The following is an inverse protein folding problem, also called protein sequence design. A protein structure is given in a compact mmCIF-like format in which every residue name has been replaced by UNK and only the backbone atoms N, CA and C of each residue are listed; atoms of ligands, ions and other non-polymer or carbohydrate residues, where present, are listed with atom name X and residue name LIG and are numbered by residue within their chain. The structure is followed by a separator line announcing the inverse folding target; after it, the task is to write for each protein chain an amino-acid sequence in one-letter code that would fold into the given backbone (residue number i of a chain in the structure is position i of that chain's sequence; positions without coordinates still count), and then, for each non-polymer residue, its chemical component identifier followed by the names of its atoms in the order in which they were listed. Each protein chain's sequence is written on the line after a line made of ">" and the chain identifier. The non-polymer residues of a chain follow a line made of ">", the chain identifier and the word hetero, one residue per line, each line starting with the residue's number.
data_IF_802327272987
#
_entry.id   IF_802327272987
#
_cell.length_a   1.000
_cell.length_b   1.000
_cell.length_c   1.000
_cell.angle_alpha   90.00
_cell.angle_beta   90.00
_cell.angle_gamma   90.00
#
_symmetry.space_group_name_H-M   'P 1'
#
loop_
_entity.id
_entity.type
_entity.pdbx_description
1 polymer ?
#
# COMPACT_ATOMS: atom_id res chain seq x y z
N UNK A 1 -63.43 33.28 -62.32
CA UNK A 1 -62.02 33.62 -61.94
C UNK A 1 -62.53 33.11 -60.46
N UNK A 2 -61.41 32.23 -60.26
CA UNK A 2 -61.30 31.94 -58.10
C UNK A 2 -59.81 31.79 -58.00
N UNK A 3 -59.93 32.72 -57.01
CA UNK A 3 -58.29 33.14 -56.68
C UNK A 3 -57.96 32.29 -55.18
N UNK A 4 -56.81 31.12 -54.97
CA UNK A 4 -56.54 30.54 -54.44
C UNK A 4 -55.60 30.70 -53.42
N UNK A 5 -55.69 31.06 -52.67
CA UNK A 5 -54.99 31.55 -51.06
C UNK A 5 -54.58 30.51 -50.43
N UNK A 6 -52.93 30.29 -50.68
CA UNK A 6 -52.35 29.60 -50.13
C UNK A 6 -52.03 29.45 -48.46
N UNK A 7 -52.69 29.26 -47.50
CA UNK A 7 -52.31 29.15 -45.95
C UNK A 7 -50.72 29.00 -45.73
N UNK A 8 -50.19 30.31 -45.09
CA UNK A 8 -49.15 30.58 -44.23
C UNK A 8 -48.62 29.68 -42.58
N UNK A 9 -49.70 29.04 -42.63
CA UNK A 9 -49.39 28.25 -40.99
C UNK A 9 -48.68 26.61 -41.14
N UNK A 10 -48.32 26.08 -41.93
CA UNK A 10 -47.13 24.99 -42.06
C UNK A 10 -45.82 25.09 -41.80
N UNK A 11 -45.08 26.36 -42.47
CA UNK A 11 -43.92 26.72 -41.82
C UNK A 11 -43.41 27.63 -40.57
N UNK A 12 -44.27 27.99 -39.87
CA UNK A 12 -44.83 28.45 -38.83
C UNK A 12 -44.53 26.95 -37.35
N UNK A 13 -45.00 26.10 -38.06
CA UNK A 13 -45.11 24.82 -37.20
C UNK A 13 -44.01 24.29 -37.31
N UNK A 14 -43.31 24.24 -38.18
CA UNK A 14 -42.14 23.37 -38.46
C UNK A 14 -40.82 23.79 -38.26
N UNK A 15 -40.67 25.43 -38.08
CA UNK A 15 -39.89 26.35 -37.13
C UNK A 15 -39.35 26.49 -35.69
N UNK A 16 -40.74 26.02 -35.00
CA UNK A 16 -40.97 26.38 -33.73
C UNK A 16 -40.39 24.54 -33.58
N UNK A 17 -41.08 23.58 -34.36
CA UNK A 17 -40.52 22.36 -33.78
C UNK A 17 -38.92 22.09 -33.94
N UNK A 18 -38.75 22.93 -35.18
CA UNK A 18 -36.62 22.59 -35.31
C UNK A 18 -35.98 23.57 -34.08
N UNK A 19 -36.35 24.98 -33.75
CA UNK A 19 -36.01 25.46 -32.72
C UNK A 19 -36.06 24.82 -31.13
N UNK A 20 -37.49 24.03 -31.21
CA UNK A 20 -37.52 23.34 -29.73
C UNK A 20 -36.46 22.08 -29.83
N UNK A 21 -36.41 21.10 -31.20
CA UNK A 21 -35.48 19.99 -30.85
C UNK A 21 -33.91 20.50 -31.16
N UNK A 22 -33.75 22.08 -31.49
CA UNK A 22 -31.97 22.52 -31.43
C UNK A 22 -31.98 23.19 -29.71
N UNK A 23 -32.80 22.79 -29.31
CA UNK A 23 -33.06 23.37 -27.75
C UNK A 23 -32.72 22.44 -26.51
N UNK A 24 -33.67 21.04 -27.24
CA UNK A 24 -33.42 20.21 -26.44
C UNK A 24 -32.13 19.52 -26.81
N UNK A 25 -31.38 20.23 -28.19
CA UNK A 25 -30.06 19.36 -28.09
C UNK A 25 -28.66 20.06 -27.84
N UNK A 26 -29.04 21.25 -26.76
CA UNK A 26 -28.63 22.66 -26.38
C UNK A 26 -28.79 21.96 -24.93
N UNK A 27 -29.01 20.83 -24.51
CA UNK A 27 -28.90 20.43 -23.13
C UNK A 27 -27.50 19.95 -22.99
N UNK A 28 -26.52 21.63 -22.61
CA UNK A 28 -25.27 21.38 -21.78
C UNK A 28 -25.59 20.52 -20.28
N UNK A 29 -24.81 19.49 -20.73
CA UNK A 29 -24.67 18.45 -19.38
C UNK A 29 -23.88 19.67 -18.62
N UNK A 30 -24.28 19.87 -17.46
CA UNK A 30 -24.14 21.10 -16.39
C UNK A 30 -23.78 20.12 -15.47
N UNK A 31 -22.37 19.79 -16.29
CA UNK A 31 -21.12 18.50 -15.01
C UNK A 31 -21.34 19.61 -14.03
N UNK A 32 -20.94 19.56 -12.98
CA UNK A 32 -20.65 20.38 -12.05
C UNK A 32 -19.12 20.03 -12.01
N UNK A 33 -18.55 21.49 -11.81
CA UNK A 33 -16.66 21.27 -11.82
C UNK A 33 -16.34 20.29 -11.11
N UNK A 34 -15.62 19.40 -11.05
CA UNK A 34 -14.90 18.59 -10.32
C UNK A 34 -13.56 19.09 -10.02
N UNK A 35 -13.33 19.21 -7.92
CA UNK A 35 -12.34 19.56 -7.77
C UNK A 35 -11.97 18.47 -6.79
N UNK A 36 -10.65 19.22 -6.23
CA UNK A 36 -9.59 17.37 -5.41
C UNK A 36 -10.31 18.22 -3.70
N UNK A 37 -10.54 16.59 -3.10
CA UNK A 37 -11.21 17.13 -1.62
C UNK A 37 -9.55 16.32 -0.62
N UNK A 38 -9.43 16.79 0.30
CA UNK A 38 -8.61 16.09 0.87
C UNK A 38 -9.54 15.69 2.24
N UNK A 39 -9.11 14.38 2.52
CA UNK A 39 -9.66 13.73 3.49
C UNK A 39 -8.01 13.21 4.73
N UNK A 40 -8.17 13.40 5.74
CA UNK A 40 -7.23 12.65 6.60
C UNK A 40 -7.57 12.77 8.12
N UNK A 41 -6.21 11.50 8.22
CA UNK A 41 -6.64 11.03 9.63
C UNK A 41 -5.33 10.27 10.30
N UNK A 42 -5.63 10.08 11.63
CA UNK A 42 -4.54 9.23 12.09
C UNK A 42 -4.83 7.60 11.94
N UNK A 43 -3.60 6.52 12.08
CA UNK A 43 -3.75 5.28 11.69
C UNK A 43 -2.92 4.40 11.72
N UNK A 44 -2.94 3.23 11.90
CA UNK A 44 -1.45 2.42 11.92
C UNK A 44 -0.45 2.99 13.01
N UNK A 45 -0.61 3.36 13.75
CA UNK A 45 0.29 4.46 14.36
C UNK A 45 1.31 5.48 13.28
N UNK A 46 0.81 6.01 12.23
CA UNK A 46 1.23 6.81 11.23
C UNK A 46 -0.32 7.69 11.07
N UNK A 47 -0.07 8.65 10.16
CA UNK A 47 -1.42 9.14 9.23
C UNK A 47 -2.14 8.69 7.64
N UNK A 48 -3.31 8.85 7.23
CA UNK A 48 -3.66 9.12 6.37
C UNK A 48 -3.93 9.89 5.48
N UNK A 49 -3.38 10.24 4.21
CA UNK A 49 -3.99 11.57 3.10
C UNK A 49 -4.64 10.93 1.69
N UNK A 50 -5.56 11.32 1.90
CA UNK A 50 -6.57 10.88 0.71
C UNK A 50 -7.08 12.12 -0.31
N UNK A 51 -6.69 12.04 -1.47
CA UNK A 51 -7.28 13.37 -2.12
C UNK A 51 -8.63 12.25 -3.17
N UNK A 52 -9.28 13.03 -3.29
CA UNK A 52 -10.66 12.36 -3.61
C UNK A 52 -11.33 13.86 -4.99
N UNK A 53 -11.51 12.92 -6.07
CA UNK A 53 -11.90 13.86 -7.04
C UNK A 53 -13.41 14.31 -7.32
N UNK A 54 -13.86 15.08 -6.87
CA UNK A 54 -15.62 14.76 -6.66
C UNK A 54 -16.23 16.30 -7.32
N UNK A 55 -17.46 16.78 -7.78
CA UNK A 55 -18.36 17.74 -7.46
C UNK A 55 -18.08 18.07 -6.07
N UNK A 56 -18.52 19.61 -5.50
CA UNK A 56 -18.49 19.89 -4.42
C UNK A 56 -19.68 19.13 -3.56
N UNK A 57 -19.75 18.36 -2.81
CA UNK A 57 -20.71 17.71 -1.64
C UNK A 57 -20.40 17.21 -0.87
N UNK A 58 -20.74 18.55 0.46
CA UNK A 58 -19.82 18.46 1.73
C UNK A 58 -20.49 17.24 2.35
N UNK A 59 -21.82 16.74 2.32
CA UNK A 59 -22.85 15.61 2.68
C UNK A 59 -21.94 14.62 2.46
N UNK A 60 -21.59 14.11 1.37
CA UNK A 60 -20.79 12.88 0.36
C UNK A 60 -19.73 13.17 1.16
N UNK A 61 -18.64 14.12 1.06
CA UNK A 61 -17.35 14.01 1.83
C UNK A 61 -17.15 13.82 3.14
N UNK A 62 -18.30 14.20 4.44
CA UNK A 62 -18.63 13.47 5.51
C UNK A 62 -18.81 12.11 4.95
N UNK A 63 -20.06 11.60 4.52
CA UNK A 63 -20.21 10.44 4.62
C UNK A 63 -19.20 9.41 3.87
N UNK A 64 -17.88 9.70 2.50
CA UNK A 64 -17.01 9.15 2.80
C UNK A 64 -15.50 9.08 3.87
N UNK A 65 -15.38 10.26 4.41
CA UNK A 65 -14.60 10.26 5.45
C UNK A 65 -14.90 9.32 6.62
N UNK A 66 -15.84 9.00 6.82
CA UNK A 66 -16.60 8.05 7.99
C UNK A 66 -16.46 6.80 7.14
N UNK A 67 -16.95 5.98 6.19
CA UNK A 67 -16.50 4.90 6.09
C UNK A 67 -14.99 4.53 5.60
N UNK A 68 -14.06 5.45 4.95
CA UNK A 68 -12.51 5.32 5.39
C UNK A 68 -12.36 4.87 6.24
N UNK A 69 -12.70 5.96 7.47
CA UNK A 69 -12.47 5.32 9.00
C UNK A 69 -13.10 4.17 9.46
N UNK A 70 -14.32 3.67 8.94
CA UNK A 70 -14.84 2.20 9.55
C UNK A 70 -14.04 0.89 8.60
N UNK A 71 -13.66 1.61 7.00
CA UNK A 71 -12.83 0.45 6.58
C UNK A 71 -11.01 0.21 7.09
N UNK A 72 -10.99 1.36 7.51
CA UNK A 72 -9.32 1.12 8.24
C UNK A 72 -9.45 0.41 9.68
N UNK A 73 -10.89 0.85 10.53
CA UNK A 73 -10.71 0.30 11.88
C UNK A 73 -11.21 -1.52 11.48
N UNK A 74 -11.77 -1.35 10.56
CA UNK A 74 -11.84 -2.98 10.19
C UNK A 74 -10.73 -3.49 9.92
N UNK A 75 -9.51 -3.11 9.09
CA UNK A 75 -7.95 -3.53 9.14
C UNK A 75 -6.98 -4.06 10.33
N UNK A 76 -7.16 -2.81 10.87
CA UNK A 76 -6.85 -2.64 12.48
C UNK A 76 -7.35 -3.99 13.64
N UNK A 77 -8.67 -3.91 13.81
CA UNK A 77 -9.26 -4.79 14.08
C UNK A 77 -9.16 -6.53 13.74
N UNK A 78 -8.77 -6.50 12.74
CA UNK A 78 -8.19 -7.85 11.55
C UNK A 78 -6.47 -8.12 12.12
N UNK A 79 -5.87 -6.93 11.74
CA UNK A 79 -4.34 -7.98 11.76
C UNK A 79 -3.15 -6.63 12.72
N UNK A 80 -3.80 -5.80 13.50
CA UNK A 80 -3.21 -5.26 14.24
C UNK A 80 -2.33 -6.41 15.48
N UNK A 81 -0.98 -6.39 15.71
CA UNK A 81 -0.40 -6.81 16.65
C UNK A 81 -0.31 -5.83 17.92
N UNK A 82 -0.94 -4.49 17.43
CA UNK A 82 -0.93 -3.48 18.71
C UNK A 82 -1.78 -3.68 19.40
N UNK A 83 -3.06 -4.02 18.64
CA UNK A 83 -4.54 -4.17 19.35
C UNK A 83 -4.97 -5.88 19.55
N UNK A 84 -5.18 -5.66 21.43
CA UNK A 84 -5.18 -7.39 22.09
C UNK A 84 -6.18 -7.58 21.37
N UNK A 85 -7.73 -7.43 21.32
CA UNK A 85 -8.93 -7.53 20.76
C UNK A 85 -8.56 -7.97 18.95
N UNK A 86 -7.69 -8.13 18.82
CA UNK A 86 -7.43 -8.24 16.83
C UNK A 86 -7.24 -9.76 17.03
N UNK A 87 -8.40 -9.94 15.51
CA UNK A 87 -8.34 -11.14 14.91
C UNK A 87 -6.75 -11.89 15.46
N UNK A 88 -5.61 -11.25 14.64
CA UNK A 88 -4.06 -11.62 14.88
C UNK A 88 -3.95 -11.82 16.03
N UNK A 89 -3.77 -11.07 17.34
CA UNK A 89 -3.78 -11.00 17.70
C UNK A 89 -3.95 -12.33 19.20
N UNK A 90 -5.54 -12.68 18.69
CA UNK A 90 -6.02 -13.76 19.26
C UNK A 90 -5.49 -15.19 18.84
N UNK A 91 -5.29 -14.82 17.14
CA UNK A 91 -4.48 -15.91 16.63
C UNK A 91 -2.97 -16.55 16.99
N UNK A 92 -2.49 -15.39 17.48
CA UNK A 92 -1.06 -15.20 17.90
C UNK A 92 -1.21 -15.70 19.60
N UNK A 93 -2.02 -15.64 20.07
CA UNK A 93 -2.48 -15.77 21.76
C UNK A 93 -2.35 -17.62 21.54
N UNK A 94 -2.81 -18.28 20.48
CA UNK A 94 -3.19 -19.57 20.56
C UNK A 94 -1.45 -20.60 20.85
N UNK A 95 -1.69 -21.24 21.97
CA UNK A 95 -0.40 -22.17 22.37
C UNK A 95 -0.31 -23.29 21.49
N UNK A 96 -1.45 -23.90 20.25
CA UNK A 96 -1.39 -25.10 19.74
C UNK A 96 -2.33 -24.25 18.34
N UNK A 97 -1.47 -24.61 17.29
CA UNK A 97 -1.98 -24.32 16.10
C UNK A 97 -2.34 -25.18 14.91
N UNK A 98 -2.02 -26.51 15.35
CA UNK A 98 -1.57 -27.28 14.42
C UNK A 98 -3.03 -27.81 13.67
N UNK A 99 -4.38 -27.86 14.51
CA UNK A 99 -5.42 -27.60 13.79
C UNK A 99 -6.11 -26.61 13.03
N UNK A 100 -6.81 -26.72 12.25
CA UNK A 100 -7.16 -25.84 10.83
C UNK A 100 -8.09 -24.70 11.99
N UNK A 101 -7.52 -23.57 12.26
CA UNK A 101 -8.30 -22.39 12.81
C UNK A 101 -8.82 -21.52 11.61
N UNK A 102 -10.46 -21.31 11.95
CA UNK A 102 -10.82 -20.27 10.74
C UNK A 102 -10.34 -19.35 11.02
N UNK A 103 -10.25 -18.41 10.22
CA UNK A 103 -9.76 -16.66 10.07
C UNK A 103 -10.91 -16.26 8.56
N UNK A 104 -10.98 -14.79 9.04
CA UNK A 104 -11.92 -13.69 8.30
C UNK A 104 -11.19 -13.90 6.81
N UNK A 105 -12.09 -13.49 5.57
CA UNK A 105 -11.61 -13.36 5.04
C UNK A 105 -10.59 -12.10 4.57
N UNK A 106 -10.46 -10.67 4.60
CA UNK A 106 -9.45 -10.09 4.99
C UNK A 106 -8.17 -10.65 5.17
N UNK A 107 -7.99 -11.81 6.49
CA UNK A 107 -6.95 -12.14 7.12
C UNK A 107 -6.33 -12.93 5.90
N UNK A 108 -7.16 -14.05 5.61
CA UNK A 108 -6.56 -15.16 4.94
C UNK A 108 -5.85 -14.48 3.41
N UNK A 109 -7.01 -13.31 3.07
CA UNK A 109 -6.29 -12.29 1.58
C UNK A 109 -4.52 -12.35 2.09
N UNK A 110 -4.44 -11.55 3.43
CA UNK A 110 -3.34 -10.98 3.51
C UNK A 110 -2.77 -12.13 3.83
N UNK A 111 -2.57 -13.33 4.49
CA UNK A 111 -1.86 -14.37 4.19
C UNK A 111 -1.49 -15.03 3.52
N UNK A 112 -2.76 -15.37 2.52
CA UNK A 112 -2.08 -16.07 0.93
C UNK A 112 -0.97 -14.88 0.19
N UNK A 113 -1.28 -13.55 0.01
CA UNK A 113 -0.23 -12.79 -0.30
C UNK A 113 0.77 -12.86 -0.16
N UNK A 114 1.41 -13.01 1.99
CA UNK A 114 2.27 -12.89 2.14
C UNK A 114 2.86 -14.31 2.02
N UNK A 115 2.41 -15.37 1.58
CA UNK A 115 3.11 -16.73 1.66
C UNK A 115 3.76 -16.56 0.33
N UNK A 116 2.72 -16.12 -1.06
CA UNK A 116 3.40 -15.78 -2.35
C UNK A 116 4.68 -14.85 -2.25
N UNK A 117 4.95 -14.14 -1.53
CA UNK A 117 5.48 -13.36 -1.99
C UNK A 117 7.01 -13.68 -1.40
N UNK A 118 6.55 -14.54 0.25
CA UNK A 118 7.72 -15.13 0.37
C UNK A 118 8.52 -16.16 -0.27
N UNK A 119 7.86 -16.93 -1.21
CA UNK A 119 7.83 -17.93 -1.94
C UNK A 119 9.17 -17.35 -3.26
N UNK A 120 8.47 -16.10 -3.27
CA UNK A 120 9.11 -15.60 -4.41
C UNK A 120 10.50 -14.86 -4.17
N UNK A 121 10.08 -14.26 -2.31
CA UNK A 121 11.93 -13.74 -2.66
C UNK A 121 12.70 -14.66 -2.01
N UNK A 122 12.41 -16.14 -1.75
CA UNK A 122 13.15 -17.34 -0.86
C UNK A 122 13.05 -17.27 0.11
N UNK A 123 12.31 -16.40 0.94
CA UNK A 123 12.08 -16.26 2.56
C UNK A 123 12.30 -14.79 3.21
N UNK A 124 13.00 -14.00 2.31
CA UNK A 124 13.44 -13.22 2.89
C UNK A 124 12.23 -11.56 3.41
N UNK A 125 11.25 -11.66 2.80
CA UNK A 125 9.92 -11.49 3.55
C UNK A 125 9.41 -12.78 4.05
N UNK A 126 9.19 -12.26 5.54
CA UNK A 126 8.73 -13.79 6.33
C UNK A 126 7.63 -12.74 7.44
N UNK A 127 6.38 -13.29 6.99
CA UNK A 127 5.42 -12.46 8.46
C UNK A 127 5.30 -13.36 9.92
N UNK A 128 6.53 -14.27 10.40
CA UNK A 128 6.69 -15.18 10.59
C UNK A 128 7.95 -14.74 11.27
N UNK A 129 8.54 -13.36 10.94
CA UNK A 129 9.68 -13.09 12.18
C UNK A 129 9.20 -12.20 13.50
N UNK A 130 8.02 -11.87 13.48
CA UNK A 130 7.88 -11.41 14.73
C UNK A 130 8.28 -11.43 15.87
N UNK A 131 8.48 -12.57 16.76
CA UNK A 131 9.52 -13.25 17.77
C UNK A 131 10.65 -12.15 17.48
N UNK A 132 11.24 -12.25 16.53
CA UNK A 132 12.86 -11.77 16.12
C UNK A 132 12.33 -10.17 16.26
N UNK A 133 11.53 -10.07 15.60
CA UNK A 133 11.20 -8.09 15.54
C UNK A 133 10.84 -7.58 16.93
N UNK A 134 9.97 -8.45 17.98
CA UNK A 134 9.95 -8.13 19.04
C UNK A 134 11.31 -7.94 20.07
N UNK A 135 11.99 -8.77 20.44
CA UNK A 135 13.00 -9.25 20.53
C UNK A 135 14.40 -8.00 20.25
N UNK A 136 14.09 -7.74 19.05
CA UNK A 136 15.01 -6.01 18.77
C UNK A 136 14.14 -5.21 19.72
N UNK A 137 13.05 -5.15 19.93
CA UNK A 137 12.49 -4.01 20.59
C UNK A 137 11.58 -3.38 19.41
N UNK A 138 11.15 -3.78 18.12
CA UNK A 138 10.41 -3.17 17.00
C UNK A 138 9.26 -3.12 16.73
N UNK A 139 8.81 -4.60 17.89
CA UNK A 139 7.19 -4.60 17.81
C UNK A 139 6.50 -4.11 18.80
N UNK A 140 5.42 -4.89 19.61
CA UNK A 140 4.55 -4.03 20.62
C UNK A 140 5.22 -4.39 21.72
N UNK A 141 6.70 -5.49 22.46
CA UNK A 141 7.03 -5.82 23.10
C UNK A 141 7.69 -4.51 23.93
N UNK A 142 8.00 -4.82 24.98
CA UNK A 142 8.71 -3.32 25.78
C UNK A 142 9.94 -4.00 24.98
N UNK A 143 10.52 -2.60 24.75
CA UNK A 143 12.31 -2.31 23.79
C UNK A 143 13.41 -3.12 24.88
N UNK A 144 14.01 -4.17 24.63
CA UNK A 144 14.95 -4.71 25.51
C UNK A 144 16.41 -3.67 25.86
N UNK A 145 16.94 -4.04 27.22
CA UNK A 145 17.74 -2.91 27.87
C UNK A 145 19.20 -2.98 27.16
N UNK A 146 19.27 -4.26 26.18
CA UNK A 146 20.32 -5.07 25.76
C UNK A 146 20.12 -5.23 24.06
N UNK A 147 21.48 -5.28 23.50
CA UNK A 147 21.08 -6.28 22.44
C UNK A 147 21.10 -7.71 22.50
N UNK A 148 19.97 -8.92 21.81
CA UNK A 148 20.01 -9.93 22.07
C UNK A 148 20.97 -10.41 22.15
N UNK A 149 21.07 -11.52 22.76
CA UNK A 149 22.68 -12.70 22.42
C UNK A 149 22.40 -13.63 21.20
N UNK A 150 23.01 -14.08 21.11
CA UNK A 150 23.10 -15.27 19.65
C UNK A 150 22.46 -16.59 20.41
N UNK A 151 22.38 -16.77 21.38
CA UNK A 151 21.10 -17.94 22.26
C UNK A 151 20.14 -17.51 21.90
N UNK A 152 19.39 -16.19 22.27
CA UNK A 152 18.27 -15.27 22.47
C UNK A 152 17.74 -15.75 21.09
N UNK A 153 18.20 -14.88 19.95
CA UNK A 153 18.38 -15.12 18.61
C UNK A 153 18.06 -16.41 18.07
N UNK A 154 19.00 -17.44 18.57
CA UNK A 154 18.38 -18.81 17.76
C UNK A 154 16.92 -19.45 18.44
N UNK A 155 17.15 -19.38 19.36
CA UNK A 155 15.70 -19.24 20.18
C UNK A 155 14.57 -19.05 19.89
N UNK A 156 14.26 -17.72 19.17
CA UNK A 156 13.53 -16.87 18.62
C UNK A 156 13.25 -17.32 17.25
N UNK A 157 14.30 -17.62 16.02
CA UNK A 157 14.55 -17.73 14.77
C UNK A 157 13.83 -19.38 15.17
N UNK A 158 14.72 -20.07 16.20
CA UNK A 158 13.44 -21.53 15.85
C UNK A 158 12.20 -21.85 15.84
N UNK A 159 11.45 -20.40 16.06
CA UNK A 159 10.26 -20.19 15.89
C UNK A 159 9.20 -19.82 15.13
N UNK A 160 10.25 -19.40 13.72
CA UNK A 160 9.85 -18.53 12.56
C UNK A 160 9.51 -19.57 11.39
N UNK A 161 9.28 -18.85 10.23
CA UNK A 161 9.78 -19.51 9.02
C UNK A 161 7.67 -20.00 8.38
N UNK A 162 7.85 -18.90 7.51
CA UNK A 162 6.78 -19.42 6.45
C UNK A 162 6.04 -20.95 6.36
N UNK A 163 6.83 -21.49 5.92
CA UNK A 163 6.77 -22.87 5.39
C UNK A 163 6.09 -23.67 6.29
N UNK A 164 6.53 -23.00 7.72
CA UNK A 164 5.71 -24.22 8.69
C UNK A 164 4.09 -23.62 8.84
N UNK A 165 3.53 -22.16 7.82
CA UNK A 165 2.28 -21.91 7.67
C UNK A 165 1.45 -23.26 6.84
N UNK A 166 0.18 -23.12 6.95
CA UNK A 166 -0.53 -23.90 5.98
C UNK A 166 -2.18 -23.11 5.49
N UNK A 167 -2.54 -22.99 4.67
CA UNK A 167 -3.28 -22.15 4.09
C UNK A 167 -4.44 -23.05 3.64
N UNK A 168 -6.07 -23.12 3.94
CA UNK A 168 -7.23 -23.53 3.55
C UNK A 168 -7.96 -22.34 2.83
N UNK A 169 -8.73 -22.50 1.68
CA UNK A 169 -9.35 -21.11 1.08
C UNK A 169 -10.78 -21.70 1.39
N UNK A 170 -11.63 -22.82 1.85
CA UNK A 170 -12.57 -22.81 1.62
C UNK A 170 -12.74 -24.06 3.12
N UNK A 171 -13.49 -23.62 4.22
CA UNK A 171 -13.42 -22.42 4.64
C UNK A 171 -12.01 -21.53 4.84
N UNK A 172 -11.97 -20.32 4.63
CA UNK A 172 -10.96 -20.29 5.05
C UNK A 172 -10.30 -20.36 6.52
N UNK A 173 -9.18 -20.75 6.40
CA UNK A 173 -8.13 -21.13 7.46
C UNK A 173 -6.66 -20.68 7.77
N UNK A 174 -6.28 -21.13 8.73
CA UNK A 174 -4.70 -21.33 8.56
C UNK A 174 -4.71 -22.35 9.88
N UNK A 175 -3.38 -23.09 9.66
CA UNK A 175 -3.12 -23.95 10.52
C UNK A 175 -1.46 -23.85 9.98
N UNK A 176 -0.75 -24.24 11.70
CA UNK A 176 1.11 -24.37 11.65
C UNK A 176 1.48 -25.28 12.40
N UNK A 177 1.99 -26.01 11.60
CA UNK A 177 2.94 -26.87 12.20
C UNK A 177 4.04 -27.37 13.29
N UNK A 178 4.50 -25.73 13.73
CA UNK A 178 4.67 -25.40 14.99
C UNK A 178 3.89 -24.29 15.32
N UNK A 179 4.13 -23.88 16.73
CA UNK A 179 3.25 -22.67 17.11
C UNK A 179 4.16 -21.20 16.22
N UNK A 180 3.21 -20.48 15.73
CA UNK A 180 4.00 -19.38 14.90
C UNK A 180 3.33 -17.87 15.83
N UNK A 181 4.15 -17.06 16.05
CA UNK A 181 3.09 -15.77 15.59
C UNK A 181 4.06 -14.85 14.33
N UNK A 182 2.74 -14.22 14.10
CA UNK A 182 2.58 -13.87 13.19
C UNK A 182 2.89 -12.18 12.85
N UNK A 183 3.46 -11.45 12.44
CA UNK A 183 3.37 -10.31 12.33
C UNK A 183 3.29 -9.35 10.71
N UNK A 184 2.03 -8.50 10.61
CA UNK A 184 1.69 -8.44 8.96
C UNK A 184 2.16 -6.72 8.98
N UNK A 185 3.27 -5.92 9.67
CA UNK A 185 3.37 -4.79 9.61
C UNK A 185 4.39 -4.35 8.13
N UNK A 186 4.57 -5.39 7.38
CA UNK A 186 5.35 -5.14 6.38
C UNK A 186 4.41 -5.34 5.42
N UNK A 187 3.05 -5.57 5.43
CA UNK A 187 1.93 -5.57 4.14
C UNK A 187 0.77 -5.07 4.42
N UNK A 188 0.31 -5.35 5.89
CA UNK A 188 -1.02 -4.39 6.80
C UNK A 188 -1.35 -3.31 5.79
N UNK A 189 -0.35 -2.04 6.28
CA UNK A 189 -0.16 -0.66 5.41
C UNK A 189 -0.90 -0.54 3.77
N UNK A 190 0.03 -1.65 2.96
CA UNK A 190 -0.16 -1.88 1.67
C UNK A 190 -2.05 -2.04 1.43
N UNK A 191 -2.23 -3.02 2.19
CA UNK A 191 -3.50 -4.11 2.54
C UNK A 191 -4.54 -2.22 2.88
N UNK A 192 -4.68 -1.84 4.17
CA UNK A 192 -5.41 -0.72 4.15
C UNK A 192 -5.46 0.52 2.87
N UNK A 193 -4.71 0.40 2.35
CA UNK A 193 -4.45 1.38 0.77
C UNK A 193 -5.65 0.59 0.02
N UNK A 194 -5.36 -0.59 -0.14
CA UNK A 194 -5.84 -1.13 -0.54
C UNK A 194 -7.69 -1.62 -0.63
N UNK A 195 -7.87 -1.31 0.55
CA UNK A 195 -9.20 -1.62 1.37
C UNK A 195 -9.62 0.06 1.46
N UNK A 196 -9.48 0.83 1.54
CA UNK A 196 -9.58 2.20 1.27
C UNK A 196 -10.25 2.97 -0.35
N UNK A 197 -8.79 1.91 -1.03
CA UNK A 197 -9.33 1.99 -2.95
C UNK A 197 -10.72 1.26 -3.07
N UNK A 198 -10.55 0.28 -2.49
CA UNK A 198 -11.99 -0.96 -3.00
C UNK A 198 -13.21 -0.35 -2.46
N UNK A 199 -13.05 0.50 -1.23
CA UNK A 199 -14.27 1.06 -0.74
C UNK A 199 -14.80 2.65 -1.77
N UNK A 200 -13.50 3.14 -1.97
CA UNK A 200 -13.67 4.62 -3.10
C UNK A 200 -14.61 4.25 -4.36
N UNK A 201 -14.08 3.26 -4.74
CA UNK A 201 -14.41 2.28 -6.13
C UNK A 201 -15.87 1.77 -5.90
N UNK A 202 -16.46 1.29 -4.69
CA UNK A 202 -17.79 0.78 -4.12
C UNK A 202 -18.44 2.19 -4.31
N UNK A 203 -18.33 3.48 -3.73
CA UNK A 203 -18.64 4.79 -3.69
C UNK A 203 -18.79 5.37 -5.12
N UNK A 204 -18.12 4.85 -6.61
CA UNK A 204 -18.25 5.41 -7.68
C UNK A 204 -17.49 6.43 -7.76
N UNK A 205 -16.14 6.99 -6.84
CA UNK A 205 -15.20 7.88 -6.76
C UNK A 205 -14.13 7.38 -7.86
N UNK A 206 -13.85 8.36 -8.89
CA UNK A 206 -13.30 7.56 -10.26
C UNK A 206 -12.30 8.06 -10.13
N UNK A 207 -11.45 9.17 -9.21
CA UNK A 207 -10.43 9.56 -9.48
C UNK A 207 -9.84 9.58 -8.16
N UNK A 208 -8.54 8.72 -7.76
CA UNK A 208 -7.98 9.70 -6.06
C UNK A 208 -6.67 8.88 -5.76
N UNK A 209 -6.48 9.41 -4.90
CA UNK A 209 -4.82 9.53 -4.91
C UNK A 209 -5.51 8.50 -2.86
N UNK A 210 -5.12 7.91 -2.71
CA UNK A 210 -5.21 6.97 -1.01
C UNK A 210 -3.07 7.22 -0.99
N UNK A 211 -3.28 7.18 0.39
CA UNK A 211 -1.58 7.26 0.93
C UNK A 211 -1.98 7.05 2.39
N UNK A 212 -1.03 5.85 2.67
CA UNK A 212 -1.05 5.13 4.21
C UNK A 212 0.38 5.25 4.83
N UNK A 213 1.08 6.02 5.27
CA UNK A 213 2.05 6.24 6.04
C UNK A 213 3.35 5.62 5.24
N UNK A 214 3.20 6.42 3.89
CA UNK A 214 4.03 6.41 2.86
C UNK A 214 3.87 5.06 1.32
N UNK A 215 2.79 4.62 1.65
CA UNK A 215 1.92 3.32 0.74
C UNK A 215 1.04 3.89 -0.24
N UNK A 216 0.92 4.04 -1.24
CA UNK A 216 0.20 5.12 -1.71
C UNK A 216 -0.51 4.06 -2.78
N UNK A 217 -1.96 4.16 -3.42
CA UNK A 217 -2.53 3.68 -4.85
C UNK A 217 -3.30 5.66 -4.98
N UNK A 218 -2.80 4.82 -6.72
CA UNK A 218 -4.04 6.21 -7.48
C UNK A 218 -4.90 4.97 -8.28
N UNK A 219 -5.75 6.19 -8.49
CA UNK A 219 -6.49 5.70 -9.76
C UNK A 219 -7.21 7.08 -10.37
N UNK A 220 -7.24 6.87 -11.81
CA UNK A 220 -7.77 7.98 -12.44
C UNK A 220 -6.90 9.04 -12.81
N UNK A 221 -7.55 10.15 -13.29
CA UNK A 221 -6.96 11.55 -13.39
C UNK A 221 -7.26 13.03 -12.85
N UNK A 222 -6.62 13.68 -12.25
CA UNK A 222 -7.41 14.85 -11.71
C UNK A 222 -8.26 15.74 -12.88
N UNK A 223 -8.64 16.36 -12.49
CA UNK A 223 -9.53 17.61 -12.98
C UNK A 223 -8.77 18.58 -14.38
N UNK A 224 -8.28 18.63 -14.38
CA UNK A 224 -6.94 19.44 -15.27
C UNK A 224 -6.75 17.90 -16.44
N UNK A 225 -7.03 16.62 -16.48
CA UNK A 225 -6.67 15.78 -17.11
C UNK A 225 -5.34 15.16 -17.18
N UNK A 226 -4.42 15.89 -16.16
CA UNK A 226 -3.00 14.73 -15.30
C UNK A 226 -3.04 14.31 -14.67
N UNK A 227 -2.00 13.02 -14.74
CA UNK A 227 -2.01 11.84 -14.08
C UNK A 227 -1.72 12.37 -12.67
N UNK A 228 -1.44 11.31 -11.50
CA UNK A 228 -0.93 11.73 -10.67
C UNK A 228 0.51 11.88 -10.26
N UNK A 229 1.06 12.16 -9.79
CA UNK A 229 2.65 12.59 -10.05
C UNK A 229 3.13 12.50 -8.26
N UNK A 230 4.24 11.65 -8.14
CA UNK A 230 4.56 11.43 -7.08
C UNK A 230 5.97 12.06 -6.61
N UNK A 231 6.72 12.25 -5.65
CA UNK A 231 8.02 11.88 -5.27
C UNK A 231 8.29 10.84 -4.68
N UNK A 232 9.76 10.49 -5.11
CA UNK A 232 10.43 9.32 -4.36
C UNK A 232 11.73 10.03 -3.63
N UNK A 233 11.60 10.19 -2.22
CA UNK A 233 12.33 10.68 -1.65
C UNK A 233 13.67 10.27 -1.29
N UNK A 234 15.02 11.24 -1.52
CA UNK A 234 15.80 10.83 -0.88
C UNK A 234 16.60 10.61 0.30
N UNK A 235 17.18 9.45 0.72
CA UNK A 235 17.42 9.23 2.16
C UNK A 235 18.46 10.64 2.70
N UNK A 236 18.16 11.34 3.40
CA UNK A 236 18.98 12.36 4.17
C UNK A 236 19.03 12.28 5.47
N UNK A 237 20.36 12.64 6.22
CA UNK A 237 20.77 12.76 7.59
C UNK A 237 20.03 14.09 7.37
N UNK A 238 19.73 14.06 9.23
CA UNK A 238 19.04 15.44 9.71
C UNK A 238 17.65 15.79 9.59
N UNK A 239 16.89 14.92 8.66
CA UNK A 239 15.71 15.54 8.31
C UNK A 239 15.38 16.43 7.01
N UNK A 240 16.12 16.79 6.42
CA UNK A 240 16.09 17.08 4.74
C UNK A 240 15.08 16.97 4.27
N UNK A 241 13.88 16.71 4.03
CA UNK A 241 13.49 16.35 2.21
C UNK A 241 14.04 16.28 1.18
N UNK A 242 14.59 15.77 0.43
CA UNK A 242 15.67 15.70 -0.94
C UNK A 242 14.63 14.66 -1.57
N UNK A 243 14.11 15.46 -2.97
CA UNK A 243 13.67 14.65 -4.07
C UNK A 243 14.92 13.71 -4.67
N UNK A 244 14.77 12.56 -4.83
CA UNK A 244 15.54 11.62 -5.66
C UNK A 244 15.00 11.50 -7.17
N UNK A 245 13.21 11.48 -7.28
CA UNK A 245 12.73 11.39 -8.78
C UNK A 245 11.34 11.89 -8.64
N UNK A 246 10.94 11.85 -9.61
CA UNK A 246 9.55 12.60 -10.02
C UNK A 246 9.71 11.39 -10.65
N UNK A 247 7.74 11.25 -10.39
CA UNK A 247 7.21 9.95 -10.93
C UNK A 247 6.04 10.24 -11.44
N UNK A 248 5.31 9.19 -12.24
CA UNK A 248 3.65 9.50 -12.69
C UNK A 248 3.29 8.31 -12.45
N UNK A 249 2.13 8.12 -11.59
CA UNK A 249 1.55 6.93 -11.26
C UNK A 249 0.07 6.68 -11.75
N UNK A 250 -0.19 6.11 -13.12
CA UNK A 250 -1.36 5.79 -13.57
C UNK A 250 -1.93 4.84 -12.87
N UNK A 251 -3.24 4.80 -12.17
CA UNK A 251 -3.53 3.80 -11.74
C UNK A 251 -2.97 2.65 -11.36
N UNK A 252 -1.79 2.25 -10.37
CA UNK A 252 -0.95 1.61 -9.95
C UNK A 252 -0.97 2.18 -8.15
N UNK A 253 -0.28 1.52 -7.76
CA UNK A 253 0.28 1.25 -6.41
C UNK A 253 1.97 1.62 -6.05
N UNK A 254 2.09 1.91 -5.14
CA UNK A 254 3.46 1.86 -4.80
C UNK A 254 3.63 1.89 -3.37
N UNK A 255 4.82 1.28 -2.97
CA UNK A 255 5.30 1.45 -1.59
C UNK A 255 6.78 1.83 -1.71
N UNK A 256 7.42 2.34 -0.20
CA UNK A 256 8.90 2.60 -0.15
C UNK A 256 8.91 2.06 0.77
N UNK A 257 10.13 0.86 0.92
CA UNK A 257 10.94 0.66 2.40
C UNK A 257 12.13 1.24 2.36
N UNK A 258 12.63 1.60 3.47
CA UNK A 258 13.99 2.02 3.34
C UNK A 258 14.54 2.16 5.15
N UNK A 259 15.83 1.81 5.28
CA UNK A 259 16.52 1.69 6.69
C UNK A 259 16.69 3.16 7.18
N UNK A 260 16.62 4.34 6.94
CA UNK A 260 16.89 5.52 7.25
C UNK A 260 15.69 6.30 8.34
N UNK A 261 14.83 5.78 7.91
CA UNK A 261 13.48 6.71 8.90
C UNK A 261 13.47 6.01 10.38
N UNK A 262 13.40 4.44 10.88
CA UNK A 262 12.93 3.56 11.67
C UNK A 262 14.88 3.07 12.35
N UNK A 263 15.32 3.02 12.88
CA UNK A 263 16.22 3.08 13.49
C UNK A 263 16.75 3.26 14.88
N UNK A 264 17.47 2.22 15.80
CA UNK A 264 17.99 2.37 17.20
C UNK A 264 19.49 3.15 16.93
N UNK A 265 20.03 2.90 18.04
CA UNK A 265 21.76 3.52 18.05
C UNK A 265 22.13 2.47 19.48
N UNK A 266 23.03 2.06 19.18
CA UNK A 266 23.21 1.35 20.53
C UNK A 266 24.70 1.09 20.97
N UNK A 267 25.74 1.88 21.38
CA UNK A 267 26.55 1.67 21.67
C UNK A 267 27.67 1.97 20.44
N UNK A 268 27.26 2.98 19.80
CA UNK A 268 27.57 4.04 18.79
C UNK A 268 27.54 2.96 17.32
N UNK A 269 26.58 2.01 17.42
CA UNK A 269 25.94 0.97 15.95
C UNK A 269 24.52 1.64 16.08
N UNK A 270 24.45 1.86 14.83
CA UNK A 270 22.98 1.82 14.25
C UNK A 270 22.37 0.28 13.93
N UNK A 271 21.00 0.25 14.15
CA UNK A 271 20.19 -0.92 13.98
C UNK A 271 19.21 -0.77 12.99
N UNK A 272 18.82 -1.30 11.95
CA UNK A 272 17.88 -0.94 11.41
C UNK A 272 16.44 -1.50 11.88
N UNK A 273 15.30 -1.29 11.50
CA UNK A 273 14.16 -2.13 12.19
C UNK A 273 13.59 -3.31 11.48
N UNK A 274 14.77 -3.26 9.99
CA UNK A 274 14.31 -4.25 9.37
C UNK A 274 15.55 -5.69 9.55
N UNK A 275 14.79 -6.57 9.90
CA UNK A 275 15.59 -7.93 10.07
C UNK A 275 15.73 -8.64 8.99
N UNK A 276 16.68 -9.57 8.83
CA UNK A 276 16.79 -10.83 8.07
C UNK A 276 16.55 -11.77 8.54
N UNK A 277 15.26 -12.28 7.81
CA UNK A 277 15.13 -13.47 8.64
C UNK A 277 15.84 -15.44 8.79
N UNK A 278 16.73 -15.01 7.81
CA UNK A 278 17.62 -16.28 7.99
C UNK A 278 18.53 -15.88 8.82
N UNK A 279 19.34 -14.81 9.78
CA UNK A 279 20.32 -14.29 10.22
C UNK A 279 20.06 -13.66 11.97
N UNK A 280 18.08 -13.65 11.41
CA UNK A 280 17.58 -12.76 12.78
C UNK A 280 18.46 -11.73 13.70
N UNK A 281 19.35 -10.97 12.25
CA UNK A 281 20.19 -9.62 13.08
C UNK A 281 19.47 -9.00 12.08
N UNK A 282 19.54 -7.81 12.15
CA UNK A 282 19.30 -6.35 11.42
C UNK A 282 19.85 -6.30 10.25
N UNK A 283 19.63 -5.72 8.91
CA UNK A 283 20.47 -5.89 7.97
C UNK A 283 21.19 -4.41 8.06
N UNK A 284 22.78 -4.88 7.35
CA UNK A 284 23.84 -4.16 7.36
C UNK A 284 24.67 -4.25 6.14
N UNK A 285 23.50 -4.28 4.65
CA UNK A 285 24.38 -3.57 3.37
C UNK A 285 23.74 -2.46 3.08
N UNK A 286 24.44 -1.70 2.09
CA UNK A 286 24.22 -0.64 1.29
C UNK A 286 23.28 0.23 0.61
N UNK A 287 22.08 -0.98 0.82
CA UNK A 287 20.88 -0.65 -0.13
C UNK A 287 20.05 0.36 1.31
N UNK A 288 19.81 1.40 1.07
CA UNK A 288 19.50 2.64 1.39
C UNK A 288 17.84 2.91 1.23
N UNK A 289 17.36 2.74 0.23
CA UNK A 289 16.07 2.26 -0.27
C UNK A 289 15.58 2.07 -1.35
N UNK A 290 14.13 1.20 -1.51
CA UNK A 290 13.61 0.00 -2.44
C UNK A 290 12.34 1.01 -2.31
N UNK A 291 11.75 1.13 -3.62
CA UNK A 291 10.25 2.06 -3.96
C UNK A 291 10.06 0.77 -5.18
N UNK A 292 8.86 0.15 -4.83
CA UNK A 292 8.03 -0.56 -5.91
C UNK A 292 6.97 -0.20 -6.55
N UNK A 293 6.62 -0.65 -7.47
CA UNK A 293 5.56 0.29 -7.98
C UNK A 293 4.55 -1.22 -8.61
N UNK A 294 2.92 -1.97 -8.43
CA UNK A 294 2.48 -2.77 -9.13
C UNK A 294 1.12 -2.61 -9.17
N UNK A 295 0.07 -3.68 -9.36
CA UNK A 295 -1.00 -3.41 -9.08
C UNK A 295 -1.93 -3.49 -7.66
N UNK A 296 -0.94 -3.58 -6.82
CA UNK A 296 -2.15 -3.19 -5.25
C UNK A 296 -1.06 -3.16 -4.55
N UNK A 297 -1.20 -2.21 -3.57
CA UNK A 297 -0.27 -1.42 -2.57
C UNK A 297 0.30 -2.82 -1.22
N UNK A 298 -0.54 -3.22 -1.13
CA UNK A 298 -0.33 -4.70 -0.72
C UNK A 298 0.87 -5.18 -1.00
N UNK A 299 1.14 -5.73 -2.12
CA UNK A 299 1.83 -6.68 -2.96
C UNK A 299 3.03 -5.48 -3.20
N UNK A 300 3.22 -4.36 -3.17
CA UNK A 300 4.04 -2.80 -3.45
C UNK A 300 4.98 -3.00 -1.87
N UNK A 301 3.80 -3.29 -0.90
CA UNK A 301 4.37 -2.88 0.45
C UNK A 301 5.31 -4.43 1.07
N UNK A 302 5.28 -5.30 0.87
CA UNK A 302 5.41 -6.89 0.74
C UNK A 302 6.71 -6.88 -0.03
N UNK A 303 6.94 -6.36 -0.91
CA UNK A 303 7.99 -6.29 -2.10
C UNK A 303 8.95 -5.72 -1.49
N UNK A 304 8.29 -4.60 -1.10
CA UNK A 304 10.01 -3.50 -0.67
C UNK A 304 10.41 -3.72 0.23
N UNK A 305 9.78 -4.30 1.52
CA UNK A 305 10.58 -4.77 2.90
C UNK A 305 11.68 -5.98 1.95
N UNK A 306 10.65 -7.26 0.92
CA UNK A 306 11.60 -8.00 0.41
C UNK A 306 12.66 -7.80 -0.16
N UNK A 307 12.91 -6.99 -0.72
CA UNK A 307 13.51 -6.10 -1.37
C UNK A 307 14.94 -5.37 -0.18
N UNK A 308 14.61 -4.81 0.04
CA UNK A 308 14.97 -4.58 1.12
C UNK A 308 15.97 -4.95 2.29
N UNK A 309 15.68 -6.47 2.57
CA UNK A 309 15.93 -7.95 3.11
C UNK A 309 17.29 -8.07 2.24
N UNK A 310 16.71 -8.08 0.70
CA UNK A 310 17.66 -9.14 -0.28
C UNK A 310 19.05 -8.45 -0.32
N UNK A 311 18.78 -6.72 -0.43
CA UNK A 311 19.83 -6.28 -0.57
C UNK A 311 19.62 -5.86 -1.96
N UNK A 312 20.58 -5.25 -2.47
CA UNK A 312 20.59 -4.32 -4.57
C UNK A 312 20.88 -5.62 -5.19
N UNK A 313 21.54 -6.09 -5.24
CA UNK A 313 22.11 -7.06 -6.03
C UNK A 313 21.05 -8.26 -6.35
N UNK A 314 20.58 -8.76 -5.25
CA UNK A 314 19.78 -9.62 -5.18
C UNK A 314 18.37 -9.41 -5.71
N UNK A 315 18.00 -8.09 -5.06
CA UNK A 315 16.60 -7.53 -4.99
C UNK A 315 16.71 -7.13 -6.57
N UNK A 316 17.57 -7.03 -7.11
CA UNK A 316 17.69 -6.03 -8.53
C UNK A 316 17.34 -6.97 -9.85
N UNK A 317 18.02 -8.14 -9.69
CA UNK A 317 17.88 -9.04 -10.33
C UNK A 317 16.71 -10.29 -10.20
N UNK A 318 16.64 -10.31 -9.05
CA UNK A 318 14.89 -11.01 -8.89
C UNK A 318 13.43 -9.93 -10.01
N UNK A 319 13.95 -8.72 -8.98
CA UNK A 319 12.74 -7.70 -9.96
C UNK A 319 12.86 -7.71 -11.31
N UNK A 320 14.39 -7.32 -11.81
CA UNK A 320 14.46 -7.32 -13.57
C UNK A 320 13.74 -9.24 -14.48
N UNK A 321 14.02 -10.19 -13.63
CA UNK A 321 13.50 -11.32 -13.95
C UNK A 321 12.07 -11.59 -14.30
N UNK A 322 11.36 -11.04 -12.78
CA UNK A 322 10.02 -11.00 -12.72
C UNK A 322 8.88 -10.25 -13.39
N UNK A 323 10.07 -9.12 -14.24
CA UNK A 323 9.43 -7.43 -14.14
C UNK A 323 8.76 -6.65 -13.72
N UNK A 324 9.13 -6.30 -12.48
CA UNK A 324 8.51 -5.70 -11.34
C UNK A 324 9.55 -4.33 -11.41
N UNK A 325 8.57 -3.60 -10.92
CA UNK A 325 9.25 -2.12 -11.37
C UNK A 325 9.64 -1.84 -10.30
N UNK A 326 10.57 -1.55 -9.82
CA UNK A 326 11.96 -0.94 -8.88
C UNK A 326 12.43 -0.38 -8.72
N UNK A 327 12.99 1.46 -8.04
CA UNK A 327 13.60 1.87 -7.78
C UNK A 327 14.78 1.74 -6.72
N UNK A 328 15.76 1.53 -7.17
CA UNK A 328 17.08 1.41 -5.58
C UNK A 328 17.62 2.55 -5.24
N UNK A 329 17.64 2.75 -3.92
CA UNK A 329 18.76 4.00 -3.83
C UNK A 329 19.95 3.42 -3.00
N UNK A 330 21.03 3.31 -3.29
CA UNK A 330 22.43 2.73 -2.75
C UNK A 330 23.26 3.59 -2.22
N UNK A 331 23.71 3.02 -0.85
CA UNK A 331 24.53 4.24 -0.31
C UNK A 331 26.25 3.58 -1.22
N UNK A 332 26.67 4.92 -1.42
CA UNK A 332 28.50 4.75 -1.97
C UNK A 332 29.06 5.64 -0.73
N UNK A 333 30.27 5.72 -0.80
CA UNK A 333 31.30 6.74 -0.16
C UNK A 333 30.91 8.00 -0.34
N UNK A 334 30.68 8.28 -1.40
CA UNK A 334 30.49 9.93 -2.14
C UNK A 334 28.97 10.40 -1.90
N UNK A 335 27.98 9.45 -1.35
CA UNK A 335 26.72 9.79 -1.34
C UNK A 335 25.62 8.83 -1.52
N UNK A 336 24.80 8.75 -2.58
CA UNK A 336 24.33 7.92 -3.30
C UNK A 336 23.87 7.77 -4.88
N UNK A 337 24.12 6.28 -4.71
CA UNK A 337 23.82 6.27 -6.29
C UNK A 337 22.26 5.52 -6.54
N UNK A 338 21.79 5.63 -7.77
CA UNK A 338 19.95 5.62 -8.28
C UNK A 338 20.24 4.17 -9.56
N UNK A 339 19.48 2.96 -8.90
CA UNK A 339 19.57 2.39 -10.29
C UNK A 339 17.78 1.90 -10.38
N UNK A 340 17.36 1.52 -11.51
CA UNK A 340 16.10 1.27 -11.46
C UNK A 340 15.95 0.17 -12.29
N UNK A 341 15.11 -0.93 -12.32
CA UNK A 341 14.46 -1.85 -13.26
C UNK A 341 14.00 -1.52 -14.74
N UNK A 342 13.87 -2.36 -15.69
CA UNK A 342 13.60 -1.55 -17.08
C UNK A 342 11.65 -1.46 -17.10
N UNK A 343 11.46 -2.25 -16.22
CA UNK A 343 9.92 -2.00 -15.99
C UNK A 343 9.60 -0.68 -15.24
N UNK A 344 10.33 0.34 -14.34
CA UNK A 344 10.06 1.16 -13.67
C UNK A 344 9.94 2.50 -14.58
N UNK A 345 11.04 2.47 -15.40
CA UNK A 345 11.37 3.56 -16.65
C UNK A 345 10.02 4.11 -17.55
N UNK A 346 9.00 3.02 -17.50
CA UNK A 346 7.80 4.02 -17.87
C UNK A 346 6.79 5.08 -17.19
N UNK A 347 7.48 5.08 -15.63
CA UNK A 347 7.06 5.68 -14.57
C UNK A 347 7.58 6.79 -14.22
N UNK A 348 8.84 7.46 -14.81
CA UNK A 348 9.82 8.16 -14.87
C UNK A 348 8.89 9.12 -15.79
N UNK A 349 8.53 10.66 -14.70
CA UNK A 349 8.71 11.85 -15.65
C UNK A 349 9.66 12.42 -16.52
N UNK A 350 9.58 12.64 -17.81
CA UNK A 350 10.67 13.46 -18.75
C UNK A 350 10.85 14.72 -18.46
#
# INVERSE_FOLDING_TARGET
>A
MTSCILQPARVAAASIVMMLALVALAGCSFQPDEEIWEISGPVFGTSYHISVVLPEDRQRLEALAQGIGDALDGVDASMSTWREDSELSKLNRLKDQSDWIPVSAPLFEVLTRSDEISRLTDGAFDVTIGPVVNLWGFGPDARPEHVPSDEDLARALASTGFKNLSLQATPPAVKASKTQYIDLSAIAKGYGVDVVARYLDSEGVKAYLVEIGGEVRTQGKKPDGSVWRLAIEQPAEGGEHKVSRIITLPSRAMATSGDYRNYYESEGRRFSHTIDPETGKPITHNLASVTVITDDSMSADALATGFTVMGYERAAELATRENIAAYFIVRTENGFETHQTPAFSSYITQ
#
